data_IF_957854032899
#
_entry.id   IF_957854032899
#
_cell.length_a   1.000
_cell.length_b   1.000
_cell.length_c   1.000
_cell.angle_alpha   90.00
_cell.angle_beta   90.00
_cell.angle_gamma   90.00
#
_symmetry.space_group_name_H-M   'P 1'
#
loop_
_entity.id
_entity.type
_entity.pdbx_description
1 polymer ?
#
# COMPACT_ATOMS: atom_id res chain seq x y z
N UNK A 1 -8.96 60.94 -36.84
CA UNK A 1 -8.09 61.21 -36.45
C UNK A 1 -8.51 60.26 -35.06
N UNK A 2 -9.14 60.56 -34.40
CA UNK A 2 -9.71 60.12 -32.89
C UNK A 2 -10.48 58.82 -32.76
N UNK A 3 -11.18 58.25 -34.04
CA UNK A 3 -11.55 57.21 -34.13
C UNK A 3 -10.64 55.99 -34.61
N UNK A 4 -9.70 56.71 -35.38
CA UNK A 4 -8.54 55.39 -36.04
C UNK A 4 -7.82 55.27 -34.65
N UNK A 5 -7.45 55.91 -33.67
CA UNK A 5 -6.47 55.80 -32.40
C UNK A 5 -7.67 55.19 -31.49
N UNK A 6 -8.59 55.21 -31.14
CA UNK A 6 -9.23 54.20 -30.40
C UNK A 6 -9.27 52.49 -30.85
N UNK A 7 -9.60 52.59 -32.26
CA UNK A 7 -9.87 51.31 -32.93
C UNK A 7 -8.75 50.52 -32.66
N UNK A 8 -7.50 51.39 -32.70
CA UNK A 8 -6.27 50.67 -33.02
C UNK A 8 -6.01 50.34 -31.26
N UNK A 9 -6.84 51.02 -30.51
CA UNK A 9 -6.60 50.86 -28.98
C UNK A 9 -7.19 49.47 -28.50
N UNK A 10 -8.29 49.14 -28.98
CA UNK A 10 -9.09 47.99 -28.82
C UNK A 10 -8.59 47.09 -29.43
N UNK A 11 -7.93 47.39 -30.83
CA UNK A 11 -7.49 46.10 -31.84
C UNK A 11 -6.00 46.03 -30.42
N UNK A 12 -5.46 46.77 -29.84
CA UNK A 12 -4.88 46.10 -29.14
C UNK A 12 -4.46 45.08 -27.57
N UNK A 13 -5.42 46.19 -27.48
CA UNK A 13 -5.93 45.35 -25.65
C UNK A 13 -6.59 43.76 -25.98
N UNK A 14 -7.40 43.52 -27.68
CA UNK A 14 -8.05 42.50 -27.55
C UNK A 14 -6.73 41.71 -27.90
N UNK A 15 -5.71 42.15 -28.83
CA UNK A 15 -4.80 40.65 -28.88
C UNK A 15 -4.12 40.67 -28.01
N UNK A 16 -3.65 41.14 -26.55
CA UNK A 16 -3.10 41.08 -25.27
C UNK A 16 -3.66 39.89 -24.78
N UNK A 17 -5.44 40.33 -24.50
CA UNK A 17 -5.90 39.53 -24.08
C UNK A 17 -5.93 38.13 -24.26
N UNK A 18 -5.93 38.45 -25.79
CA UNK A 18 -6.10 36.79 -26.37
C UNK A 18 -4.61 35.84 -26.83
N UNK A 19 -3.54 36.72 -26.63
CA UNK A 19 -2.20 36.16 -26.05
C UNK A 19 -1.93 36.07 -24.64
N UNK A 20 -2.99 36.22 -24.09
CA UNK A 20 -2.81 35.65 -22.58
C UNK A 20 -3.31 34.53 -22.03
N UNK A 21 -4.12 33.85 -23.31
CA UNK A 21 -4.45 32.16 -23.02
C UNK A 21 -5.36 32.14 -22.01
N UNK A 22 -6.69 32.60 -21.62
CA UNK A 22 -7.55 32.49 -20.49
C UNK A 22 -7.54 31.13 -20.14
N UNK A 23 -7.01 30.29 -19.52
CA UNK A 23 -7.24 28.51 -19.35
C UNK A 23 -8.73 28.85 -18.43
N UNK A 24 -9.35 28.33 -18.93
CA UNK A 24 -10.95 28.18 -18.52
C UNK A 24 -10.63 26.77 -17.70
N UNK A 25 -9.62 26.36 -18.62
CA UNK A 25 -9.30 24.44 -17.96
C UNK A 25 -9.52 24.30 -16.25
N UNK A 26 -10.11 24.26 -15.44
CA UNK A 26 -10.31 23.98 -14.52
C UNK A 26 -9.28 22.39 -14.06
N UNK A 27 -8.55 22.92 -13.78
CA UNK A 27 -7.37 21.68 -13.21
C UNK A 27 -8.14 21.14 -11.84
N UNK A 28 -8.73 19.76 -12.08
CA UNK A 28 -9.15 19.35 -10.98
C UNK A 28 -7.80 19.23 -10.33
N UNK A 29 -7.51 20.21 -9.28
CA UNK A 29 -6.67 19.71 -8.13
C UNK A 29 -6.94 18.34 -7.65
N UNK A 30 -6.44 17.13 -7.91
CA UNK A 30 -6.45 16.01 -7.20
C UNK A 30 -6.95 16.18 -5.86
N UNK A 31 -8.37 15.73 -5.28
CA UNK A 31 -8.88 15.88 -4.12
C UNK A 31 -7.83 15.66 -3.39
N UNK A 32 -7.43 16.03 -2.13
CA UNK A 32 -6.40 15.76 -0.98
C UNK A 32 -7.61 15.01 0.08
N UNK A 33 -7.95 14.29 -0.51
CA UNK A 33 -8.42 13.27 0.24
C UNK A 33 -7.01 12.37 0.55
N UNK A 34 -7.15 12.85 2.27
CA UNK A 34 -5.85 12.16 3.15
C UNK A 34 -5.87 10.71 2.58
N UNK A 35 -4.88 10.96 1.62
CA UNK A 35 -3.65 9.64 0.82
C UNK A 35 -3.60 9.02 1.93
N UNK A 36 -4.45 7.41 2.62
CA UNK A 36 -4.38 6.88 3.51
C UNK A 36 -3.59 5.59 2.87
N UNK A 37 -2.13 5.68 2.83
CA UNK A 37 -1.09 4.89 2.73
C UNK A 37 -1.64 3.31 2.78
N UNK A 38 -1.22 2.27 2.35
CA UNK A 38 -1.11 0.99 2.97
C UNK A 38 0.04 0.00 2.36
N UNK A 39 0.52 -0.13 3.64
CA UNK A 39 1.83 -1.19 3.62
C UNK A 39 1.56 -2.66 3.60
N UNK A 40 0.94 -3.56 2.90
CA UNK A 40 1.19 -4.98 2.84
C UNK A 40 2.51 -5.67 3.19
N UNK A 41 1.82 -6.32 4.25
CA UNK A 41 3.36 -7.12 5.18
C UNK A 41 2.59 -8.68 4.48
N UNK A 42 3.53 -9.79 4.22
CA UNK A 42 3.12 -10.77 3.71
C UNK A 42 4.27 -11.85 4.34
N UNK A 43 3.81 -12.87 4.86
CA UNK A 43 4.63 -14.00 5.79
C UNK A 43 4.85 -15.14 4.61
N UNK A 44 6.37 -15.22 4.74
CA UNK A 44 6.96 -15.93 3.61
C UNK A 44 7.55 -17.40 4.21
N UNK A 45 7.04 -17.46 5.75
CA UNK A 45 7.72 -18.68 6.71
C UNK A 45 7.24 -19.73 5.83
N UNK A 46 7.41 -21.06 6.46
CA UNK A 46 7.37 -22.23 6.25
C UNK A 46 6.00 -22.74 5.91
N UNK A 47 5.50 -22.03 7.12
CA UNK A 47 3.93 -22.19 7.27
C UNK A 47 2.68 -21.86 6.45
N UNK A 48 3.48 -20.88 5.21
CA UNK A 48 2.38 -20.60 4.50
C UNK A 48 2.95 -21.52 3.17
N UNK A 49 3.36 -22.73 3.43
CA UNK A 49 3.25 -23.44 2.19
C UNK A 49 1.90 -24.96 2.78
N UNK A 50 1.51 -24.46 3.55
CA UNK A 50 0.24 -25.40 3.93
C UNK A 50 -0.88 -25.15 2.74
N UNK A 51 -1.41 -26.33 2.79
CA UNK A 51 -2.37 -27.00 1.29
C UNK A 51 -3.62 -26.86 1.88
N UNK A 52 -3.85 -26.59 2.92
CA UNK A 52 -5.55 -26.36 4.15
C UNK A 52 -6.28 -25.41 3.39
N UNK A 53 -5.46 -24.49 2.47
CA UNK A 53 -6.40 -23.38 1.34
C UNK A 53 -5.65 -23.87 -0.12
N UNK A 54 -6.37 -23.96 -0.71
CA UNK A 54 -6.28 -24.36 -2.63
C UNK A 54 -6.18 -23.28 -3.19
N UNK A 55 -5.13 -23.08 -4.08
CA UNK A 55 -3.54 -24.41 -4.04
C UNK A 55 -2.53 -24.13 -2.76
N UNK A 56 -2.23 -22.99 -2.29
CA UNK A 56 -1.89 -22.69 -1.20
C UNK A 56 -1.57 -22.04 -0.39
N UNK A 57 -1.52 -21.89 1.21
CA UNK A 57 -2.01 -20.42 2.08
C UNK A 57 -1.21 -19.78 0.88
N UNK A 58 0.22 -19.22 0.80
CA UNK A 58 0.62 -18.04 -0.36
C UNK A 58 0.12 -17.52 -1.30
N UNK A 59 -0.37 -18.85 -1.87
CA UNK A 59 -1.21 -18.42 -3.49
C UNK A 59 -2.47 -17.77 -3.15
N UNK A 60 -3.48 -18.30 -1.83
CA UNK A 60 -4.20 -17.87 -1.47
C UNK A 60 -4.12 -16.02 -0.83
N UNK A 61 -3.26 -15.69 -0.37
CA UNK A 61 -2.61 -14.64 0.26
C UNK A 61 -2.34 -13.88 -1.08
N UNK A 62 -1.59 -13.96 -2.25
CA UNK A 62 -1.22 -13.12 -3.37
C UNK A 62 -2.89 -12.62 -3.89
N UNK A 63 -3.78 -14.19 -4.05
CA UNK A 63 -5.32 -13.38 -4.97
C UNK A 63 -5.59 -12.51 -4.18
N UNK A 64 -5.44 -11.99 -2.85
CA UNK A 64 -6.21 -11.41 -1.53
C UNK A 64 -5.72 -9.89 -1.91
N UNK A 65 -4.56 -9.97 -2.08
CA UNK A 65 -3.47 -8.90 -2.47
C UNK A 65 -4.59 -8.28 -3.67
N UNK A 66 -3.97 -8.77 -5.04
CA UNK A 66 -4.60 -8.62 -6.26
C UNK A 66 -6.20 -8.17 -5.98
N UNK A 67 -7.12 -8.59 -5.57
CA UNK A 67 -8.37 -8.45 -5.33
C UNK A 67 -8.33 -7.01 -4.58
N UNK A 68 -7.62 -7.21 -3.57
CA UNK A 68 -7.27 -5.67 -2.70
C UNK A 68 -7.07 -4.49 -3.34
N UNK A 69 -5.93 -4.58 -4.35
CA UNK A 69 -5.12 -3.62 -5.17
C UNK A 69 -6.34 -3.38 -5.81
N UNK A 70 -7.49 -3.68 -6.52
CA UNK A 70 -8.17 -3.45 -7.56
C UNK A 70 -9.07 -3.14 -6.81
N UNK A 71 -9.95 -2.77 -5.50
CA UNK A 71 -10.43 -2.50 -4.65
C UNK A 71 -10.33 -0.89 -4.66
N UNK A 72 -8.91 -0.74 -4.21
CA UNK A 72 -8.04 0.46 -4.19
C UNK A 72 -7.50 1.26 -4.89
N UNK A 73 -7.98 1.55 -5.99
CA UNK A 73 -6.90 2.18 -7.13
C UNK A 73 -6.16 3.01 -7.24
N UNK A 74 -6.83 3.70 -6.30
CA UNK A 74 -6.51 5.50 -6.30
C UNK A 74 -5.24 5.97 -4.97
N UNK A 75 -5.05 4.43 -4.21
CA UNK A 75 -4.51 4.21 -2.79
C UNK A 75 -2.82 4.17 -3.26
N UNK A 76 -2.66 4.98 -2.21
CA UNK A 76 -0.52 4.54 -2.72
C UNK A 76 -0.42 3.26 -1.58
N UNK A 77 0.13 2.31 -2.07
CA UNK A 77 0.43 0.86 -1.67
C UNK A 77 1.72 0.51 -2.02
N UNK A 78 2.54 -0.55 -1.07
CA UNK A 78 3.74 -1.07 -1.08
C UNK A 78 3.57 -2.17 -0.57
N UNK A 79 4.67 -3.27 -0.88
CA UNK A 79 4.82 -4.39 -0.30
C UNK A 79 6.03 -4.78 0.18
N UNK A 80 6.29 -5.02 1.53
CA UNK A 80 6.93 -5.50 2.62
C UNK A 80 6.62 -7.27 2.19
N UNK A 81 7.80 -8.43 1.72
CA UNK A 81 8.00 -10.00 2.36
C UNK A 81 8.80 -10.00 3.97
N UNK A 82 7.95 -11.12 4.66
CA UNK A 82 9.37 -11.34 5.98
C UNK A 82 9.03 -12.71 6.32
N UNK A 83 10.57 -13.36 6.98
CA UNK A 83 10.17 -14.56 7.32
C UNK A 83 11.10 -13.80 9.03
N UNK A 84 12.26 -14.88 9.10
CA UNK A 84 13.22 -13.90 10.26
C UNK A 84 13.17 -12.55 10.16
N UNK A 85 13.97 -12.20 8.68
CA UNK A 85 14.03 -10.68 8.41
C UNK A 85 12.92 -10.12 7.36
N UNK A 86 12.79 -9.07 7.27
CA UNK A 86 11.67 -8.45 6.34
C UNK A 86 12.71 -7.55 5.43
N UNK A 87 12.32 -8.27 3.91
CA UNK A 87 12.55 -6.93 2.68
C UNK A 87 11.06 -6.15 2.04
N UNK A 88 11.85 -4.62 1.47
CA UNK A 88 11.05 -4.13 1.08
C UNK A 88 11.33 -4.75 -0.70
N UNK A 89 9.99 -5.12 -0.93
CA UNK A 89 9.67 -5.76 -2.52
C UNK A 89 9.34 -4.49 -3.01
N UNK A 90 8.60 -3.65 -2.42
CA UNK A 90 8.01 -2.28 -3.91
C UNK A 90 8.04 -1.25 -2.45
N UNK A 91 8.18 0.04 -2.70
CA UNK A 91 8.40 1.15 -1.79
C UNK A 91 6.60 1.62 -2.30
N UNK A 92 6.08 2.55 -1.63
CA UNK A 92 4.40 2.83 -1.96
C UNK A 92 4.74 4.14 -3.32
N UNK A 93 3.63 2.82 -3.83
CA UNK A 93 3.18 3.53 -5.53
C UNK A 93 1.80 3.78 -5.38
N UNK A 94 1.14 5.03 -6.80
CA UNK A 94 -0.02 5.02 -6.71
C UNK A 94 -0.03 3.68 -7.80
N UNK A 95 0.74 3.02 -8.47
CA UNK A 95 0.17 2.05 -9.53
C UNK A 95 0.17 0.70 -8.92
N UNK A 96 -1.38 0.31 -8.83
CA UNK A 96 -0.94 -1.00 -8.03
C UNK A 96 -0.97 -2.33 -9.03
N UNK A 97 -0.76 -1.55 -10.41
CA UNK A 97 -0.14 -3.00 -11.30
C UNK A 97 1.12 -3.42 -11.48
N UNK A 98 1.88 -2.74 -10.58
CA UNK A 98 3.44 -2.61 -10.45
C UNK A 98 3.65 -3.91 -9.24
N UNK A 99 2.42 -3.65 -8.61
CA UNK A 99 2.75 -4.83 -7.39
C UNK A 99 2.08 -5.83 -7.60
N UNK A 100 0.75 -5.93 -8.60
CA UNK A 100 0.09 -7.14 -9.05
C UNK A 100 0.77 -7.63 -9.81
N UNK A 101 2.24 -7.06 -10.63
CA UNK A 101 2.89 -7.79 -11.27
C UNK A 101 4.40 -8.62 -11.08
N UNK A 102 4.63 -7.33 -9.64
CA UNK A 102 5.63 -8.55 -8.72
C UNK A 102 5.31 -9.73 -7.82
N UNK A 103 3.72 -9.90 -7.54
CA UNK A 103 3.49 -11.01 -6.85
C UNK A 103 3.67 -12.16 -6.97
N UNK A 104 3.97 -12.65 -8.59
CA UNK A 104 4.18 -14.05 -8.82
C UNK A 104 5.33 -14.34 -8.70
N UNK A 105 6.39 -13.96 -8.58
CA UNK A 105 7.96 -13.46 -8.39
C UNK A 105 8.05 -13.70 -6.93
N UNK A 106 6.95 -13.60 -6.01
CA UNK A 106 7.15 -13.59 -4.46
C UNK A 106 7.36 -15.18 -4.16
N UNK A 107 8.20 -15.56 -3.57
CA UNK A 107 8.29 -16.99 -3.46
C UNK A 107 9.61 -17.60 -1.92
N UNK A 108 8.91 -18.74 -2.01
CA UNK A 108 9.80 -19.08 -0.40
C UNK A 108 11.07 -18.76 -0.51
N UNK A 109 11.53 -18.90 -1.75
CA UNK A 109 13.10 -18.93 -2.28
C UNK A 109 13.69 -17.90 -2.34
N UNK A 110 13.13 -16.85 -2.28
CA UNK A 110 13.62 -15.23 -2.31
C UNK A 110 14.51 -15.11 -0.82
N UNK A 111 13.93 -15.78 0.17
CA UNK A 111 14.32 -15.56 1.28
C UNK A 111 15.55 -16.09 2.28
N UNK A 112 15.94 -15.91 2.22
CA UNK A 112 17.71 -16.29 2.77
C UNK A 112 17.77 -17.04 4.24
N UNK A 113 16.85 -16.88 4.97
CA UNK A 113 16.43 -17.57 6.18
C UNK A 113 15.05 -17.71 7.10
N UNK A 114 15.01 -19.11 7.19
CA UNK A 114 13.65 -19.48 7.34
C UNK A 114 13.28 -18.62 9.15
N UNK A 115 11.90 -18.26 9.72
CA UNK A 115 11.31 -17.55 10.53
C UNK A 115 10.29 -17.16 10.74
N UNK A 116 10.29 -16.53 11.62
CA UNK A 116 8.88 -15.32 11.73
C UNK A 116 8.65 -14.69 12.58
N UNK A 117 8.79 -13.45 12.35
CA UNK A 117 9.05 -12.20 13.03
C UNK A 117 8.42 -11.20 12.06
N UNK A 118 7.28 -11.31 12.73
CA UNK A 118 6.23 -9.78 11.71
C UNK A 118 6.62 -8.78 12.81
N UNK A 119 7.13 -8.62 14.29
CA UNK A 119 7.02 -7.30 14.57
C UNK A 119 8.51 -6.49 14.26
N UNK A 120 9.72 -6.94 13.22
CA UNK A 120 10.26 -6.27 12.29
C UNK A 120 10.03 -6.18 11.36
N UNK A 121 8.78 -6.91 10.71
CA UNK A 121 8.24 -6.34 9.48
C UNK A 121 7.37 -4.93 9.62
N UNK A 122 6.75 -5.02 10.87
CA UNK A 122 5.52 -4.08 11.23
C UNK A 122 6.82 -2.70 11.29
N UNK A 123 7.71 -2.33 12.27
CA UNK A 123 8.86 -2.31 12.57
C UNK A 123 9.14 -1.09 10.78
N UNK A 124 9.79 -1.82 9.74
CA UNK A 124 10.43 -1.86 8.49
C UNK A 124 8.65 -1.11 7.72
N UNK A 125 7.74 -1.53 8.29
CA UNK A 125 6.79 -0.99 7.50
C UNK A 125 6.87 0.64 7.73
N UNK A 126 6.37 0.73 9.36
CA UNK A 126 6.61 2.48 9.42
C UNK A 126 7.54 2.75 9.32
N UNK A 127 9.01 2.58 9.13
CA UNK A 127 10.23 3.26 8.73
C UNK A 127 9.48 4.29 7.19
N UNK A 128 9.13 3.04 6.77
CA UNK A 128 9.19 2.88 5.09
C UNK A 128 7.85 4.32 4.54
N UNK A 129 6.98 3.90 5.47
CA UNK A 129 6.16 5.17 5.34
C UNK A 129 6.41 6.21 5.52
N UNK A 130 7.03 6.44 7.41
CA UNK A 130 7.40 7.87 7.38
C UNK A 130 8.65 8.40 6.56
N UNK A 131 9.21 7.67 6.08
CA UNK A 131 10.71 7.91 5.01
C UNK A 131 9.80 8.40 3.88
N UNK A 132 8.57 7.87 3.49
CA UNK A 132 7.66 8.47 2.15
C UNK A 132 6.85 9.67 2.49
N UNK A 133 7.04 10.16 4.10
CA UNK A 133 6.40 11.57 3.91
C UNK A 133 5.12 11.74 5.22
N UNK A 134 4.65 9.97 5.21
CA UNK A 134 3.45 10.12 5.83
C UNK A 134 3.85 9.81 7.12
N UNK A 135 2.27 10.59 7.78
CA UNK A 135 2.52 10.51 9.37
C UNK A 135 1.32 9.33 9.74
N UNK A 136 0.73 8.89 9.24
CA UNK A 136 -0.68 8.00 9.57
C UNK A 136 -0.37 7.18 8.16
N UNK A 137 -1.65 5.86 8.11
CA UNK A 137 -1.60 4.94 6.85
C UNK A 137 -2.20 4.05 7.98
N UNK A 138 -2.46 2.75 6.90
CA UNK A 138 -2.86 1.12 7.46
C UNK A 138 -1.78 0.10 7.00
N UNK A 139 -1.05 -0.61 7.83
CA UNK A 139 -0.37 -1.72 7.78
C UNK A 139 -1.60 -2.69 7.68
N UNK A 140 -1.36 -4.09 6.36
CA UNK A 140 -1.84 -5.34 6.47
C UNK A 140 -0.99 -6.08 6.60
N UNK A 141 -0.89 -7.28 7.85
CA UNK A 141 -0.21 -7.99 8.01
C UNK A 141 -1.32 -9.55 7.39
N UNK A 142 -0.23 -10.11 6.65
CA UNK A 142 -1.11 -11.35 6.04
C UNK A 142 0.17 -12.28 6.33
N UNK A 143 -0.65 -13.34 7.37
CA UNK A 143 0.29 -14.35 8.17
C UNK A 143 -0.37 -15.51 8.13
N UNK A 144 -0.49 -16.59 8.49
CA UNK A 144 -0.98 -17.73 9.15
C UNK A 144 -1.18 -17.61 10.23
N UNK A 145 -0.53 -16.87 11.36
CA UNK A 145 -0.71 -16.96 13.00
C UNK A 145 -0.57 -15.66 13.42
N UNK A 146 -0.48 -15.10 14.28
CA UNK A 146 0.65 -13.34 15.07
C UNK A 146 2.00 -13.96 15.28
N UNK A 147 2.52 -14.71 14.97
CA UNK A 147 4.09 -15.27 15.19
C UNK A 147 4.75 -15.74 16.17
N UNK A 148 5.92 -16.03 16.13
CA UNK A 148 6.20 -16.96 17.20
C UNK A 148 6.65 -16.25 18.34
N UNK A 149 6.69 -15.13 18.28
CA UNK A 149 7.05 -14.38 19.20
C UNK A 149 5.72 -12.97 19.39
N UNK A 150 4.05 -13.44 19.77
CA UNK A 150 3.38 -13.04 19.80
C UNK A 150 3.38 -11.53 20.55
N UNK A 151 4.07 -11.70 21.82
CA UNK A 151 3.63 -10.49 23.00
C UNK A 151 5.02 -9.15 22.34
N UNK A 152 6.50 -9.32 21.19
CA UNK A 152 7.05 -8.71 20.45
C UNK A 152 6.21 -8.31 19.28
N UNK A 153 5.60 -8.78 18.45
CA UNK A 153 4.03 -8.34 17.21
C UNK A 153 3.63 -7.38 18.28
N UNK A 154 2.54 -7.76 19.23
CA UNK A 154 1.79 -6.73 20.03
C UNK A 154 2.67 -5.38 20.38
N UNK A 155 3.81 -5.60 20.54
CA UNK A 155 4.39 -4.05 21.59
C UNK A 155 4.78 -3.36 19.92
N UNK A 156 4.97 -3.99 19.10
CA UNK A 156 5.48 -3.69 17.82
C UNK A 156 3.99 -2.25 17.43
N UNK A 157 3.80 -3.58 17.12
CA UNK A 157 1.41 -2.71 16.55
C UNK A 157 1.16 -2.00 17.43
N UNK A 158 1.64 -1.65 18.85
CA UNK A 158 1.11 -0.42 19.72
C UNK A 158 1.63 0.35 19.49
N UNK A 159 3.59 0.71 19.14
CA UNK A 159 4.01 1.24 18.86
C UNK A 159 3.82 2.32 17.69
N UNK A 160 3.63 1.49 16.64
CA UNK A 160 2.96 1.84 14.93
C UNK A 160 2.02 2.46 15.38
N UNK A 161 0.24 2.15 16.15
CA UNK A 161 -0.67 2.61 16.55
C UNK A 161 0.02 4.50 17.03
N UNK A 162 0.72 3.73 17.98
CA UNK A 162 0.78 5.42 18.71
C UNK A 162 1.93 6.48 17.51
N UNK A 163 2.51 6.23 16.76
CA UNK A 163 2.90 6.66 15.25
C UNK A 163 2.13 7.23 14.50
N UNK A 164 0.90 6.73 14.81
CA UNK A 164 -0.30 7.09 13.83
C UNK A 164 -0.66 5.66 12.32
N UNK A 165 0.21 4.92 12.41
CA UNK A 165 0.10 3.58 12.12
C UNK A 165 -0.96 2.36 12.14
N UNK A 166 -2.24 2.25 11.80
CA UNK A 166 -2.81 1.31 12.28
C UNK A 166 -2.45 -0.38 11.80
N UNK A 167 -2.34 -1.38 12.21
CA UNK A 167 -2.15 -2.69 11.91
C UNK A 167 -3.32 -3.53 11.95
N UNK A 168 -3.37 -4.04 11.13
CA UNK A 168 -4.84 -4.59 10.82
C UNK A 168 -4.15 -6.18 10.33
N UNK A 169 -4.43 -7.54 10.42
CA UNK A 169 -4.22 -8.71 10.46
C UNK A 169 -5.36 -9.82 9.60
N UNK A 170 -4.71 -9.86 8.44
CA UNK A 170 -5.54 -10.81 7.49
C UNK A 170 -5.17 -12.41 8.08
N UNK A 171 -5.59 -13.12 8.64
CA UNK A 171 -5.35 -14.68 8.96
C UNK A 171 -5.93 -15.81 7.78
N UNK A 172 -4.39 -16.31 7.34
CA UNK A 172 -3.85 -17.03 6.26
C UNK A 172 -4.36 -18.51 6.23
N UNK A 173 -5.27 -18.71 6.93
CA UNK A 173 -5.47 -20.47 7.02
C UNK A 173 -6.93 -20.83 6.68
N UNK A 174 -7.21 -22.05 6.46
CA UNK A 174 -8.61 -22.72 6.69
C UNK A 174 -9.35 -22.50 8.22
N UNK A 175 -10.51 -21.76 8.33
CA UNK A 175 -11.26 -21.51 9.74
C UNK A 175 -11.19 -23.34 10.55
N UNK A 176 -10.53 -23.25 11.53
CA UNK A 176 -10.72 -24.40 12.40
C UNK A 176 -12.33 -24.42 12.74
N UNK A 177 -12.75 -25.26 11.90
CA UNK A 177 -14.22 -25.90 12.50
C UNK A 177 -14.42 -26.21 14.16
N UNK A 178 -14.46 -25.39 14.97
CA UNK A 178 -15.14 -25.77 16.81
C UNK A 178 -16.19 -26.94 16.96
N UNK A 179 -16.68 -26.84 15.64
CA UNK A 179 -18.12 -27.36 15.75
C UNK A 179 -18.41 -28.82 15.79
N UNK A 180 -17.16 -29.19 15.97
CA UNK A 180 -16.94 -30.79 16.00
C UNK A 180 -16.89 -31.49 16.94
N UNK A 181 -16.68 -31.00 18.24
CA UNK A 181 -16.30 -31.96 19.57
C UNK A 181 -17.59 -31.51 20.70
N UNK A 182 -18.84 -31.43 20.17
CA UNK A 182 -19.88 -31.93 21.27
C UNK A 182 -20.77 -32.88 21.23
#
# INVERSE_FOLDING_TARGET
>A
RKVMAWTALIGLVTGIVAAAGPSWKKIEIPSLAPENPLMIVLNLSTDMKGKDLTPSRLERAKFKIQDLLKLIPDSQSGLIVYTNEPFLISPLTSDGEILTNLLPAVSYDIMPANGDRPDRAIALAVEKMKAAGFNHGEILLLAPEAGQKFNLTLDEARKALSAGFNVNVLAVRAAKDERLQM
#
